data_IF_124468559506
#
_entry.id   IF_124468559506
#
_cell.length_a   1.000
_cell.length_b   1.000
_cell.length_c   1.000
_cell.angle_alpha   90.00
_cell.angle_beta   90.00
_cell.angle_gamma   90.00
#
_symmetry.space_group_name_H-M   'P 1'
#
loop_
_entity.id
_entity.type
_entity.pdbx_description
1 polymer ?
#
# COMPACT_ATOMS: atom_id res chain seq x y z
N UNK A 1 22.80 -2.46 -10.11
CA UNK A 1 21.12 -3.18 -10.10
C UNK A 1 20.43 -2.28 -9.44
N UNK A 2 19.20 -2.30 -9.36
CA UNK A 2 17.99 -1.58 -8.98
C UNK A 2 18.17 -1.76 -6.94
N UNK A 3 18.17 -0.86 -6.48
CA UNK A 3 18.47 -1.20 -4.87
C UNK A 3 17.21 -0.46 -4.02
N UNK A 4 16.02 0.23 -5.06
CA UNK A 4 14.92 0.63 -4.77
C UNK A 4 13.79 1.16 -5.01
N UNK A 5 12.84 0.45 -4.78
CA UNK A 5 11.57 1.49 -5.34
C UNK A 5 11.01 2.74 -4.93
N UNK A 6 10.80 3.85 -5.68
CA UNK A 6 10.49 5.03 -5.44
C UNK A 6 9.02 4.92 -5.36
N UNK A 7 8.22 4.63 -6.02
CA UNK A 7 6.71 4.90 -6.04
C UNK A 7 6.28 2.93 -6.59
N UNK A 8 5.06 2.89 -6.19
CA UNK A 8 4.54 1.89 -6.61
C UNK A 8 2.78 2.26 -6.73
N UNK A 9 2.07 1.40 -7.86
CA UNK A 9 1.04 1.49 -8.04
C UNK A 9 0.62 0.06 -7.97
N UNK A 10 -0.79 -0.14 -6.98
CA UNK A 10 -1.30 -1.21 -6.90
C UNK A 10 -3.19 -1.04 -7.37
N UNK A 11 -3.34 -1.81 -8.70
CA UNK A 11 -4.57 -1.76 -8.92
C UNK A 11 -5.05 -3.38 -9.06
N UNK A 12 -5.22 -3.88 -8.27
CA UNK A 12 -5.97 -5.18 -8.99
C UNK A 12 -7.27 -6.17 -8.25
N UNK A 13 -8.07 -4.59 -8.57
CA UNK A 13 -9.83 -5.24 -8.80
C UNK A 13 -10.41 -6.08 -7.38
N UNK A 14 -10.12 -5.07 -6.29
CA UNK A 14 -10.26 -5.42 -5.09
C UNK A 14 -9.69 -6.51 -4.23
N UNK A 15 -8.68 -7.18 -4.49
CA UNK A 15 -7.51 -7.51 -4.04
C UNK A 15 -6.26 -7.04 -3.80
N UNK A 16 -5.84 -5.60 -3.23
CA UNK A 16 -4.84 -4.87 -2.49
C UNK A 16 -4.35 -5.44 -1.20
N UNK A 17 -5.44 -6.38 -0.59
CA UNK A 17 -5.46 -6.70 0.86
C UNK A 17 -4.17 -7.66 0.98
N UNK A 18 -4.62 -8.64 0.02
CA UNK A 18 -4.17 -10.56 -0.46
C UNK A 18 -2.93 -9.69 -1.12
N UNK A 19 -2.67 -9.29 -2.21
CA UNK A 19 -1.21 -8.76 -2.68
C UNK A 19 -0.29 -8.08 -1.57
N UNK A 20 -0.89 -6.75 -1.07
CA UNK A 20 0.16 -6.45 -0.01
C UNK A 20 0.19 -6.86 1.40
N UNK A 21 -0.46 -7.38 1.94
CA UNK A 21 -0.78 -8.07 3.04
C UNK A 21 0.67 -8.95 3.20
N UNK A 22 0.97 -9.97 2.33
CA UNK A 22 1.95 -10.68 2.72
C UNK A 22 3.15 -10.20 1.97
N UNK A 23 3.14 -8.28 1.85
CA UNK A 23 4.89 -7.77 1.20
C UNK A 23 4.82 -7.27 2.67
N UNK A 24 3.77 -6.29 3.36
CA UNK A 24 4.16 -5.83 4.71
C UNK A 24 4.50 -6.91 5.77
N UNK A 25 6.13 -7.35 5.39
CA UNK A 25 6.39 -7.91 7.15
C UNK A 25 7.88 -7.17 7.04
N UNK A 26 8.77 -7.64 8.12
CA UNK A 26 9.91 -6.93 8.61
C UNK A 26 11.10 -6.96 7.89
N UNK A 27 11.01 -8.25 7.26
CA UNK A 27 11.99 -8.89 6.02
C UNK A 27 12.12 -7.79 5.07
N UNK A 28 10.72 -7.36 4.47
CA UNK A 28 10.81 -6.92 3.50
C UNK A 28 10.91 -5.31 3.33
N UNK A 29 10.84 -4.74 4.99
CA UNK A 29 10.87 -3.44 5.07
C UNK A 29 11.97 -2.36 3.95
N UNK A 30 13.31 -2.87 3.79
CA UNK A 30 14.03 -2.12 3.30
C UNK A 30 13.64 -1.97 1.24
N UNK A 31 12.65 -2.57 1.28
CA UNK A 31 11.87 -2.83 -0.09
C UNK A 31 10.38 -2.36 -0.09
N UNK A 32 9.94 -1.37 0.67
CA UNK A 32 9.32 -0.83 0.73
C UNK A 32 8.72 0.57 -0.05
N UNK A 33 7.85 0.88 -0.93
CA UNK A 33 8.17 1.98 -1.94
C UNK A 33 7.72 3.02 -0.71
N UNK A 34 8.44 4.13 -1.48
CA UNK A 34 8.30 5.64 -0.44
C UNK A 34 7.20 6.28 -0.71
N UNK A 35 6.45 5.56 -1.98
CA UNK A 35 5.26 6.33 -2.26
C UNK A 35 4.44 5.06 -2.98
N UNK A 36 3.42 4.67 -2.00
CA UNK A 36 2.06 3.76 -2.99
C UNK A 36 0.56 4.24 -3.36
N UNK A 37 0.79 3.72 -4.44
CA UNK A 37 -1.03 4.66 -4.98
C UNK A 37 -1.86 3.22 -5.13
N UNK A 38 -2.94 3.42 -4.28
CA UNK A 38 -3.25 1.77 -3.95
C UNK A 38 -4.97 2.59 -4.39
N UNK A 39 -5.66 1.29 -5.45
CA UNK A 39 -7.30 1.52 -5.60
C UNK A 39 -8.00 1.08 -4.32
N UNK A 40 -9.02 1.43 -4.64
CA UNK A 40 -9.83 1.92 -3.32
C UNK A 40 -10.98 1.63 -3.62
N UNK A 41 -11.41 1.56 -4.58
CA UNK A 41 -13.14 1.96 -5.46
C UNK A 41 -14.09 0.61 -4.47
N UNK A 42 -13.13 -0.91 -4.55
CA UNK A 42 -13.02 -1.70 -4.33
C UNK A 42 -12.67 -2.80 -2.89
N UNK A 43 -13.02 -1.80 -2.33
CA UNK A 43 -12.22 -2.00 -0.68
C UNK A 43 -13.32 -3.05 0.19
N UNK A 44 -14.51 -3.04 -0.08
CA UNK A 44 -15.72 -3.83 0.85
C UNK A 44 -15.06 -5.80 0.26
N UNK A 45 -14.33 -5.85 -0.65
CA UNK A 45 -13.79 -7.42 -1.49
C UNK A 45 -13.01 -7.67 -0.06
N UNK A 46 -12.35 -6.48 0.33
CA UNK A 46 -10.97 -7.18 1.26
C UNK A 46 -11.57 -8.22 2.32
N UNK A 47 -10.44 -8.82 2.41
CA UNK A 47 -10.64 -9.67 3.58
C UNK A 47 -10.02 -9.17 5.03
N UNK A 48 -9.30 -7.81 5.03
CA UNK A 48 -8.47 -7.32 5.95
C UNK A 48 -8.91 -5.90 5.64
N UNK A 49 -8.11 -4.52 6.36
CA UNK A 49 -7.99 -3.78 7.12
C UNK A 49 -6.78 -3.44 6.54
N UNK A 50 -6.46 -3.37 5.25
CA UNK A 50 -4.62 -2.85 4.56
C UNK A 50 -4.63 -1.63 4.89
N UNK A 51 -5.64 -0.65 4.58
CA UNK A 51 -5.29 0.87 4.80
C UNK A 51 -4.06 0.70 6.59
N UNK A 52 -5.49 0.40 7.32
CA UNK A 52 -4.75 -0.01 9.03
C UNK A 52 -3.30 -0.57 8.99
N UNK A 53 -3.09 -1.59 8.14
CA UNK A 53 -1.83 -2.53 8.00
C UNK A 53 -0.96 -1.29 7.43
N UNK A 54 -1.14 -0.81 6.32
CA UNK A 54 -0.23 -0.03 5.86
C UNK A 54 0.56 1.33 7.46
N UNK A 55 -1.04 1.87 7.66
CA UNK A 55 -0.26 2.98 8.67
C UNK A 55 0.16 2.69 9.76
N UNK A 56 0.12 0.87 10.54
CA UNK A 56 0.78 0.33 11.22
C UNK A 56 2.48 0.40 11.05
N UNK A 57 2.65 0.25 9.86
CA UNK A 57 3.80 -0.30 8.68
C UNK A 57 4.69 1.77 7.98
N UNK A 58 4.09 2.65 9.29
CA UNK A 58 4.43 4.43 8.71
C UNK A 58 4.00 4.60 7.36
N UNK A 59 3.00 3.79 6.56
CA UNK A 59 2.27 4.69 5.67
C UNK A 59 1.84 6.08 6.51
N UNK A 60 1.53 7.09 5.28
CA UNK A 60 0.70 8.14 5.82
C UNK A 60 -0.66 8.49 4.69
N UNK A 61 -1.09 8.10 4.39
CA UNK A 61 -2.73 8.69 3.63
C UNK A 61 -2.24 10.21 3.51
N UNK A 62 -1.80 10.98 2.19
CA UNK A 62 -1.24 12.03 1.93
C UNK A 62 -2.20 12.88 1.04
N UNK A 63 -2.86 11.86 0.32
CA UNK A 63 -4.33 12.23 -0.60
C UNK A 63 -5.02 11.24 -0.96
N UNK A 64 -6.73 11.36 -1.30
CA UNK A 64 -7.29 10.66 -1.70
C UNK A 64 -8.11 10.78 -2.96
N UNK A 65 -8.21 10.11 -3.67
CA UNK A 65 -9.37 10.38 -5.00
C UNK A 65 -10.30 9.67 -5.26
N UNK A 66 -11.55 9.67 -5.61
CA UNK A 66 -12.62 8.84 -6.40
C UNK A 66 -12.71 7.45 -5.74
N UNK A 67 -11.71 7.02 -6.49
CA UNK A 67 -10.94 5.67 -6.24
C UNK A 67 -9.62 4.93 -6.03
N UNK A 68 -8.92 6.19 -5.70
CA UNK A 68 -7.31 5.73 -4.59
C UNK A 68 -7.20 6.06 -3.55
N UNK A 69 -6.32 5.77 -3.12
CA UNK A 69 -5.77 6.62 -1.84
C UNK A 69 -4.32 6.47 -1.79
N UNK A 70 -3.16 7.81 -1.98
CA UNK A 70 -2.62 7.83 -2.26
C UNK A 70 -1.66 7.98 -0.46
N UNK A 71 -0.72 7.01 -0.41
CA UNK A 71 0.20 6.88 0.61
C UNK A 71 1.65 6.78 0.53
N UNK A 72 2.36 7.94 1.65
CA UNK A 72 3.90 7.83 1.79
C UNK A 72 4.57 7.16 2.96
N UNK A 73 5.30 6.16 2.99
CA UNK A 73 6.46 6.01 3.64
C UNK A 73 7.18 7.11 4.34
N UNK A 74 6.32 7.26 5.80
CA UNK A 74 7.19 8.08 6.50
C UNK A 74 7.76 7.77 7.76
N UNK A 75 9.25 8.28 7.91
CA UNK A 75 10.41 7.52 8.69
C UNK A 75 10.06 7.99 9.92
#
# INVERSE_FOLDING_TARGET
GVTAVAAMKIDIEGMEDRALGPFLKPENRHLFPRLLIMETVNREDWQIDILAKLQQNGYVVTSETRGNSILELRS
#
